data_IF_235357644740
#
_entry.id   IF_235357644740
#
_cell.length_a   1.000
_cell.length_b   1.000
_cell.length_c   1.000
_cell.angle_alpha   90.00
_cell.angle_beta   90.00
_cell.angle_gamma   90.00
#
_symmetry.space_group_name_H-M   'P 1'
#
loop_
_entity.id
_entity.type
_entity.pdbx_description
1 polymer ?
#
# COMPACT_ATOMS: atom_id res chain seq x y z
N UNK A 1 15.59 15.82 1.17
CA UNK A 1 13.77 15.35 1.03
C UNK A 1 13.98 14.30 1.24
N UNK A 2 13.05 13.56 1.79
CA UNK A 2 13.16 12.00 1.80
C UNK A 2 12.66 11.47 0.64
N UNK A 3 13.15 10.45 -0.35
CA UNK A 3 12.92 9.78 -1.48
C UNK A 3 10.76 9.22 -0.65
N UNK A 4 9.79 9.00 -1.82
CA UNK A 4 8.70 8.45 -1.28
C UNK A 4 8.22 7.59 -1.99
N UNK A 5 7.87 6.19 -1.71
CA UNK A 5 7.61 4.99 -1.66
C UNK A 5 5.55 5.25 -1.78
N UNK A 6 4.80 4.68 -2.85
CA UNK A 6 3.71 4.86 -3.04
C UNK A 6 3.24 2.86 -3.32
N UNK A 7 2.47 2.63 -2.27
CA UNK A 7 2.02 1.02 -2.01
C UNK A 7 0.28 1.25 -1.86
N UNK A 8 0.11 0.88 -2.77
CA UNK A 8 -1.39 -0.01 -3.00
C UNK A 8 -1.18 -1.20 -2.12
N UNK A 9 -3.09 -0.92 -1.49
CA UNK A 9 -2.82 -2.66 -0.32
C UNK A 9 -3.84 -3.60 -1.28
N UNK A 10 -4.67 -3.94 -1.70
CA UNK A 10 -5.41 -5.31 -1.98
C UNK A 10 -4.53 -6.04 -2.96
N UNK A 11 -3.65 -7.03 -3.27
CA UNK A 11 -3.28 -7.88 -4.27
C UNK A 11 -1.91 -7.26 -4.19
N UNK A 12 -1.37 -6.33 -3.52
CA UNK A 12 -0.34 -5.16 -3.06
C UNK A 12 0.63 -5.93 -2.02
N UNK A 13 0.06 -5.17 -1.21
CA UNK A 13 0.47 -5.37 0.49
C UNK A 13 -0.46 -7.43 0.78
N UNK A 14 -1.04 -7.09 0.96
CA UNK A 14 -2.44 -8.48 1.00
C UNK A 14 -3.69 -8.85 0.01
N UNK A 15 -3.98 -10.06 0.36
CA UNK A 15 -4.90 -10.82 -0.32
C UNK A 15 -5.65 -11.29 0.70
N UNK A 16 -7.46 -11.36 0.45
CA UNK A 16 -7.92 -12.32 1.63
C UNK A 16 -7.52 -13.62 1.02
N UNK A 17 -7.61 -14.23 2.07
CA UNK A 17 -7.14 -15.80 2.11
C UNK A 17 -8.32 -16.47 1.36
N UNK A 18 -8.65 -17.40 0.60
CA UNK A 18 -9.36 -18.27 0.29
C UNK A 18 -9.96 -19.33 1.21
N UNK A 19 -11.14 -18.85 2.14
CA UNK A 19 -11.02 -20.17 3.30
C UNK A 19 -11.57 -21.74 1.92
N UNK A 20 -10.79 -22.49 2.38
CA UNK A 20 -11.52 -24.27 2.14
C UNK A 20 -12.48 -24.28 3.26
N UNK A 21 -13.33 -24.87 2.41
CA UNK A 21 -15.15 -24.98 3.17
C UNK A 21 -14.53 -25.63 4.68
N UNK A 22 -15.01 -24.52 5.80
CA UNK A 22 -15.84 -24.98 6.89
C UNK A 22 -16.27 -23.62 7.83
N UNK A 23 -17.52 -23.43 7.22
CA UNK A 23 -18.01 -22.32 8.06
C UNK A 23 -18.68 -22.60 9.46
N UNK A 24 -17.47 -22.50 10.70
CA UNK A 24 -18.20 -22.36 11.90
C UNK A 24 -19.08 -20.82 12.22
N UNK A 25 -20.00 -20.88 12.39
CA UNK A 25 -20.61 -19.72 12.71
C UNK A 25 -20.95 -18.96 13.51
N UNK A 26 -19.69 -17.97 13.67
CA UNK A 26 -20.05 -16.37 14.38
C UNK A 26 -19.23 -15.50 14.48
N UNK A 27 -19.04 -14.56 13.63
CA UNK A 27 -18.39 -13.39 13.03
C UNK A 27 -17.02 -14.18 12.44
N UNK A 28 -17.16 -14.30 11.20
CA UNK A 28 -16.39 -14.42 9.81
C UNK A 28 -15.33 -13.02 10.24
N UNK A 29 -14.10 -12.87 10.62
CA UNK A 29 -13.55 -12.19 9.81
C UNK A 29 -12.78 -12.32 8.99
N UNK A 30 -12.51 -11.48 7.97
CA UNK A 30 -12.01 -11.78 6.39
C UNK A 30 -10.39 -12.04 6.68
N UNK A 31 -10.40 -13.64 6.81
CA UNK A 31 -8.89 -13.44 7.02
C UNK A 31 -7.64 -13.15 5.79
N UNK A 32 -6.76 -12.62 6.24
CA UNK A 32 -5.89 -11.63 5.06
C UNK A 32 -4.28 -12.79 5.28
N UNK A 33 -3.84 -12.62 4.16
CA UNK A 33 -2.59 -12.86 4.22
C UNK A 33 -1.50 -11.94 3.21
N UNK A 34 -0.53 -11.79 3.62
CA UNK A 34 0.92 -10.85 2.67
C UNK A 34 1.16 -11.54 1.72
N UNK A 35 1.17 -10.41 0.79
CA UNK A 35 1.38 -11.22 -1.14
C UNK A 35 3.18 -11.41 -0.45
N UNK A 36 3.43 -12.24 -1.46
CA UNK A 36 5.06 -12.72 -1.61
C UNK A 36 5.84 -11.34 -1.24
N UNK A 37 6.98 -11.21 -0.50
CA UNK A 37 7.83 -10.29 -0.22
C UNK A 37 7.52 -9.37 0.56
N UNK A 38 5.94 -8.85 0.63
CA UNK A 38 5.63 -7.55 0.51
C UNK A 38 5.71 -7.00 1.79
N UNK A 39 5.71 -7.63 3.01
CA UNK A 39 5.60 -6.82 4.00
C UNK A 39 7.68 -6.98 4.53
N UNK A 40 8.49 -7.19 3.93
CA UNK A 40 9.79 -7.60 3.84
C UNK A 40 10.44 -6.31 3.27
N UNK A 41 9.34 -6.06 1.96
CA UNK A 41 10.13 -4.83 0.95
C UNK A 41 9.70 -3.59 1.86
N UNK A 42 8.04 -3.34 2.10
CA UNK A 42 7.71 -2.50 3.08
C UNK A 42 8.55 -1.80 3.90
N UNK A 43 9.15 -2.98 4.50
CA UNK A 43 9.87 -2.68 5.98
C UNK A 43 11.34 -2.17 5.33
N UNK A 44 11.77 -2.72 4.40
CA UNK A 44 12.95 -2.64 3.94
C UNK A 44 12.93 -0.86 2.97
N UNK A 45 11.94 -0.28 2.62
CA UNK A 45 11.84 0.95 2.55
C UNK A 45 11.77 1.70 3.67
N UNK A 46 10.98 1.41 4.77
CA UNK A 46 10.68 2.50 6.05
C UNK A 46 12.21 2.20 6.24
N UNK A 47 13.27 1.16 6.74
CA UNK A 47 14.74 1.21 7.36
C UNK A 47 15.56 1.99 6.46
N UNK A 48 15.26 2.22 5.60
CA UNK A 48 16.23 2.86 4.23
C UNK A 48 15.67 4.49 4.78
N UNK A 49 14.97 4.87 5.26
CA UNK A 49 13.94 6.19 5.72
C UNK A 49 13.24 6.64 4.63
N UNK A 50 12.61 6.07 3.12
CA UNK A 50 11.61 6.72 2.71
C UNK A 50 10.21 6.90 3.44
N UNK A 51 9.95 7.98 2.59
CA UNK A 51 8.40 8.43 2.93
C UNK A 51 7.55 7.60 2.69
N UNK A 52 6.91 6.22 3.01
CA UNK A 52 5.76 5.54 2.68
C UNK A 52 4.68 6.13 2.98
N UNK A 53 3.91 5.86 1.63
CA UNK A 53 2.19 6.31 1.44
C UNK A 53 1.68 4.83 1.06
N UNK A 54 0.69 4.94 1.96
CA UNK A 54 -0.08 4.23 1.26
C UNK A 54 -1.65 4.81 0.48
N UNK A 55 -2.18 4.33 -0.50
CA UNK A 55 -3.02 4.90 -1.20
C UNK A 55 -4.12 3.80 -1.36
N UNK A 56 -4.51 3.05 -0.83
CA UNK A 56 -6.50 2.24 -0.56
C UNK A 56 -7.67 3.11 -1.08
N UNK A 57 -8.59 2.02 -1.66
CA UNK A 57 -9.87 2.53 -2.09
C UNK A 57 -10.52 1.86 -0.85
N UNK A 58 -10.41 0.81 0.14
CA UNK A 58 -10.91 1.22 1.36
C UNK A 58 -10.47 2.38 2.21
N UNK A 59 -11.62 2.49 3.59
CA UNK A 59 -11.17 3.58 4.35
C UNK A 59 -10.03 3.74 5.12
N UNK A 60 -9.59 4.56 5.60
CA UNK A 60 -8.29 4.86 6.16
C UNK A 60 -8.06 3.66 7.43
N UNK A 61 -9.07 3.55 7.94
CA UNK A 61 -9.19 2.77 9.51
C UNK A 61 -9.12 1.36 9.05
N UNK A 62 -9.99 1.04 8.06
CA UNK A 62 -9.47 -0.52 7.33
C UNK A 62 -8.14 -1.09 7.21
N UNK A 63 -7.98 0.12 6.56
CA UNK A 63 -6.82 0.09 5.86
C UNK A 63 -5.42 0.18 6.87
N UNK A 64 -5.32 0.65 7.80
CA UNK A 64 -4.53 0.69 9.05
C UNK A 64 -4.98 -0.64 10.33
N UNK A 65 -6.06 -1.07 10.01
CA UNK A 65 -6.28 -2.42 10.61
C UNK A 65 -5.57 -3.44 10.29
N UNK A 66 -5.53 -3.41 8.87
CA UNK A 66 -5.38 -4.71 8.20
C UNK A 66 -3.31 -4.53 8.07
N UNK A 67 -2.91 -3.70 7.87
CA UNK A 67 -1.93 -3.25 7.85
C UNK A 67 -0.92 -3.32 9.39
N UNK A 68 -2.01 -3.44 10.68
CA UNK A 68 -1.29 -3.47 11.89
C UNK A 68 -1.79 -5.45 11.59
N UNK A 69 -2.09 -6.40 11.20
CA UNK A 69 -2.43 -6.99 11.15
C UNK A 69 -1.34 -7.91 10.80
N UNK A 70 -1.03 -7.25 8.79
CA UNK A 70 -0.02 -7.85 8.61
C UNK A 70 1.42 -8.04 9.61
N UNK A 71 1.71 -6.42 10.20
CA UNK A 71 2.85 -6.63 10.71
C UNK A 71 2.85 -7.54 12.19
N UNK A 72 1.77 -7.51 12.88
CA UNK A 72 1.78 -8.78 13.72
C UNK A 72 2.56 -9.94 13.13
N UNK A 73 1.60 -10.59 12.19
CA UNK A 73 1.47 -11.90 11.42
C UNK A 73 3.29 -12.02 11.11
N UNK A 74 3.75 -11.16 10.69
CA UNK A 74 5.47 -10.90 10.70
C UNK A 74 5.75 -11.12 11.53
N UNK A 75 5.71 -10.92 12.63
CA UNK A 75 6.48 -11.37 13.95
C UNK A 75 7.22 -9.87 14.53
N UNK A 76 6.77 -8.21 14.32
CA UNK A 76 6.39 -7.38 14.58
C UNK A 76 5.92 -6.82 16.27
N UNK A 77 6.18 -6.10 17.35
CA UNK A 77 6.51 -5.79 18.39
C UNK A 77 5.24 -4.72 18.25
N UNK A 78 4.05 -4.30 19.22
CA UNK A 78 3.09 -3.64 19.50
C UNK A 78 3.28 -2.23 19.15
N UNK A 79 5.05 -2.08 20.11
CA UNK A 79 5.65 -0.74 20.17
C UNK A 79 6.42 -0.83 18.82
N UNK A 80 7.14 -1.66 18.07
CA UNK A 80 7.33 -1.59 16.39
C UNK A 80 5.90 -0.92 15.41
N UNK A 81 5.36 -1.53 15.80
CA UNK A 81 3.87 -1.32 14.88
C UNK A 81 3.50 -0.09 15.26
N UNK A 82 3.20 0.68 16.36
CA UNK A 82 3.28 1.78 16.66
C UNK A 82 3.90 2.97 16.33
N UNK A 83 4.80 2.70 16.69
CA UNK A 83 6.38 4.05 15.94
C UNK A 83 6.25 3.75 14.59
N UNK A 84 6.04 2.28 13.89
CA UNK A 84 6.29 2.65 12.19
C UNK A 84 4.37 3.32 11.58
N UNK A 85 3.67 2.59 12.28
CA UNK A 85 2.33 3.53 12.10
C UNK A 85 2.14 5.19 12.29
N UNK A 86 2.80 5.76 13.12
CA UNK A 86 3.00 7.39 12.93
C UNK A 86 4.05 8.02 11.66
N UNK A 87 4.43 7.39 11.59
CA UNK A 87 5.51 7.92 10.01
C UNK A 87 5.50 7.81 9.02
N UNK A 88 3.88 6.92 8.75
CA UNK A 88 3.18 5.92 7.28
C UNK A 88 2.18 7.40 7.13
N UNK A 89 1.92 7.55 5.82
CA UNK A 89 0.59 7.98 5.49
C UNK A 89 -0.03 7.21 4.85
N UNK A 90 -1.44 7.05 5.25
CA UNK A 90 -2.45 6.20 4.92
C UNK A 90 -3.54 6.92 4.17
N UNK A 91 -3.82 6.84 2.94
CA UNK A 91 -5.07 7.86 2.67
C UNK A 91 -6.31 6.82 1.88
N UNK A 92 -7.36 7.55 1.84
CA UNK A 92 -8.30 6.32 1.28
C UNK A 92 -8.61 7.39 -0.17
N UNK A 93 -9.44 6.53 -1.01
CA UNK A 93 -9.31 7.27 -2.42
C UNK A 93 -11.27 7.59 -2.55
N UNK A 94 -11.52 7.31 -1.61
CA UNK A 94 -13.20 8.02 -1.28
C UNK A 94 -13.03 9.37 -1.05
N UNK A 95 -11.64 9.69 -0.63
CA UNK A 95 -12.20 11.82 -0.64
C UNK A 95 -10.83 11.97 -1.68
N UNK A 96 -10.87 11.56 -3.19
CA UNK A 96 -10.15 11.97 -4.09
C UNK A 96 -10.95 11.16 -5.51
N UNK A 97 -11.28 10.19 -5.29
CA UNK A 97 -11.82 10.07 -6.67
C UNK A 97 -11.69 8.14 -6.76
N UNK A 98 -11.66 7.90 -8.15
CA UNK A 98 -11.61 6.66 -8.75
C UNK A 98 -10.21 6.49 -9.06
N UNK A 99 -9.58 5.52 -8.63
CA UNK A 99 -7.72 5.04 -8.87
C UNK A 99 -7.67 4.99 -10.33
N UNK A 100 -9.07 4.75 -11.51
CA UNK A 100 -9.01 4.68 -12.38
C UNK A 100 -8.66 6.13 -13.48
N UNK A 101 -8.40 6.93 -12.34
CA UNK A 101 -7.98 8.36 -13.20
C UNK A 101 -7.18 9.23 -12.54
N UNK A 102 -6.24 9.50 -13.22
CA UNK A 102 -4.89 10.07 -13.47
C UNK A 102 -5.56 11.60 -12.12
N UNK A 103 -6.56 12.70 -12.74
CA UNK A 103 -7.11 13.47 -11.35
C UNK A 103 -7.14 13.28 -9.80
N UNK A 104 -7.25 12.00 -9.78
CA UNK A 104 -7.84 11.50 -8.22
C UNK A 104 -6.05 10.93 -8.06
N UNK A 105 -4.99 10.49 -8.98
CA UNK A 105 -3.95 10.12 -8.02
C UNK A 105 -3.21 11.13 -7.93
N UNK A 106 -3.28 12.46 -8.90
CA UNK A 106 -2.73 13.80 -8.59
C UNK A 106 -3.27 14.41 -7.17
N UNK A 107 -4.38 13.97 -6.76
CA UNK A 107 -5.04 14.88 -5.30
C UNK A 107 -4.28 14.68 -4.85
N UNK A 108 -4.57 12.70 -4.79
CA UNK A 108 -4.09 12.26 -3.89
C UNK A 108 -2.24 12.38 -3.06
N UNK A 109 -1.58 12.48 -4.21
CA UNK A 109 -0.39 12.93 -4.42
C UNK A 109 0.66 14.20 -4.54
N UNK A 110 -0.56 14.78 -4.85
CA UNK A 110 0.14 16.50 -4.43
C UNK A 110 0.67 16.75 -3.38
N UNK A 111 0.78 16.21 -1.79
CA UNK A 111 1.39 16.78 -1.06
C UNK A 111 2.65 15.88 -0.98
N UNK A 112 2.95 14.84 -1.58
CA UNK A 112 4.38 13.97 -1.49
C UNK A 112 5.63 14.80 -3.06
N UNK A 113 6.38 14.38 -2.89
CA UNK A 113 7.55 14.75 -3.52
C UNK A 113 8.76 13.73 -3.73
N UNK A 114 9.54 13.88 -4.73
CA UNK A 114 10.29 12.60 -4.87
C UNK A 114 9.88 11.42 -4.82
N UNK A 115 9.06 11.07 -5.29
CA UNK A 115 7.95 9.51 -5.67
C UNK A 115 9.00 9.18 -6.48
N UNK A 116 9.99 7.95 -6.07
CA UNK A 116 10.71 7.37 -6.85
C UNK A 116 10.22 5.51 -7.39
N UNK A 117 9.17 5.15 -6.43
CA UNK A 117 8.44 3.61 -6.64
C UNK A 117 6.59 3.51 -6.68
N UNK A 118 5.99 2.87 -7.35
CA UNK A 118 4.95 2.87 -6.70
C UNK A 118 4.10 1.04 -7.39
N UNK A 119 3.96 0.77 -6.33
CA UNK A 119 3.57 -0.42 -6.28
C UNK A 119 1.57 -0.44 -6.26
N UNK A 120 1.07 -1.62 -7.66
CA UNK A 120 -0.02 -1.26 -7.88
C UNK A 120 -0.54 -2.17 -8.49
N UNK A 121 -1.60 -3.16 -8.16
CA UNK A 121 -1.76 -4.69 -8.68
C UNK A 121 -2.57 -4.48 -10.11
N UNK A 122 -2.86 -3.39 -10.32
CA UNK A 122 -4.01 -2.53 -11.57
C UNK A 122 -3.15 -2.20 -12.65
N UNK A 123 -3.02 -2.78 -13.81
CA UNK A 123 -2.17 -2.12 -14.61
C UNK A 123 -2.62 -0.71 -14.99
N UNK A 124 -4.02 -0.98 -15.58
CA UNK A 124 -4.50 1.00 -15.54
C UNK A 124 -4.50 1.89 -14.35
N UNK A 125 -4.64 1.52 -13.63
CA UNK A 125 -4.26 1.97 -12.01
C UNK A 125 -2.98 2.60 -12.15
N UNK A 126 -1.99 1.96 -12.06
CA UNK A 126 -0.59 1.89 -11.75
C UNK A 126 -0.11 2.67 -13.44
N UNK A 127 -0.62 2.97 -14.59
CA UNK A 127 -0.08 3.69 -15.51
C UNK A 127 -1.26 5.35 -15.03
N UNK A 128 -2.05 5.12 -14.13
CA UNK A 128 -2.67 6.32 -14.58
C UNK A 128 -2.24 7.27 -13.15
N UNK A 129 -1.58 6.05 -12.04
CA UNK A 129 -0.45 6.47 -11.17
C UNK A 129 0.78 7.24 -11.62
N UNK A 130 1.10 6.52 -12.29
CA UNK A 130 2.75 6.73 -13.08
C UNK A 130 2.58 8.00 -13.78
N UNK A 131 1.37 8.16 -14.66
CA UNK A 131 1.37 9.81 -15.16
C UNK A 131 1.04 10.73 -14.58
N UNK A 132 0.00 10.85 -13.01
CA UNK A 132 0.09 11.43 -11.97
C UNK A 132 1.05 11.93 -11.59
N UNK A 133 2.13 11.26 -11.33
CA UNK A 133 3.59 11.21 -10.70
C UNK A 133 4.23 12.27 -11.32
N UNK A 134 4.01 11.96 -12.44
CA UNK A 134 5.08 12.51 -13.79
C UNK A 134 4.83 14.19 -14.05
N UNK A 135 3.31 14.60 -14.03
CA UNK A 135 2.51 15.67 -14.07
C UNK A 135 3.35 16.39 -12.79
N UNK A 136 3.47 15.76 -11.72
CA UNK A 136 3.17 16.00 -10.41
C UNK A 136 5.42 16.49 -10.49
N UNK A 137 6.06 16.25 -11.38
CA UNK A 137 7.30 16.01 -11.71
C UNK A 137 8.28 15.26 -11.21
N UNK A 138 7.73 14.30 -10.88
CA UNK A 138 8.48 12.70 -10.39
C UNK A 138 8.04 11.90 -11.56
N UNK A 139 9.55 10.88 -11.69
CA UNK A 139 9.58 10.05 -12.41
C UNK A 139 9.84 8.75 -11.84
N UNK A 140 9.21 8.23 -11.26
CA UNK A 140 9.05 7.07 -10.53
C UNK A 140 9.00 5.11 -11.49
N UNK A 141 9.53 4.94 -10.90
CA UNK A 141 9.50 2.89 -11.44
C UNK A 141 8.39 2.68 -10.72
N UNK A 142 7.52 1.80 -11.83
CA UNK A 142 6.54 1.15 -12.03
C UNK A 142 6.11 -0.34 -11.75
N UNK A 143 5.78 -0.55 -10.42
CA UNK A 143 6.06 -2.37 -10.25
C UNK A 143 4.12 -2.80 -9.82
N UNK A 144 3.78 -3.75 -11.11
CA UNK A 144 2.61 -4.21 -10.73
C UNK A 144 2.26 -5.55 -9.45
N UNK A 145 3.52 -5.77 -9.27
CA UNK A 145 3.69 -6.46 -7.71
C UNK A 145 5.35 -6.67 -7.51
N UNK A 146 4.83 -6.20 -6.02
CA UNK A 146 6.10 -6.25 -4.76
C UNK A 146 7.35 -7.89 -5.54
N UNK A 147 6.59 -8.29 -6.02
CA UNK A 147 7.72 -9.72 -6.84
C UNK A 147 8.08 -9.74 -7.89
N UNK A 148 7.53 -8.47 -8.88
CA UNK A 148 8.58 -8.18 -9.76
C UNK A 148 9.75 -7.31 -9.45
N UNK A 149 9.55 -6.35 -8.51
CA UNK A 149 10.41 -5.70 -7.93
C UNK A 149 11.41 -6.18 -7.50
N UNK A 150 11.97 -7.16 -6.76
CA UNK A 150 12.36 -8.21 -5.63
C UNK A 150 13.45 -8.99 -6.93
N UNK A 151 13.23 -9.27 -8.12
CA UNK A 151 13.85 -9.96 -8.95
C UNK A 151 14.68 -9.42 -9.96
#
# INVERSE_FOLDING_TARGET
MKATVVFDMHHTLYRVATQGEVVTAHYLTEQIEAMPFAIETFLSFYRQGYKIVIISTSDAQSSRSRLNDLLIAYGLSENEIRELLKNIDILSMQFFGSKHTKEAWIEAMKPYKNIEYIFEDGEAKLHAAGEAAKELGSDPELYSSVEEFVR
#
